data_IF_129570951107
#
_entry.id   IF_129570951107
#
_cell.length_a   1.000
_cell.length_b   1.000
_cell.length_c   1.000
_cell.angle_alpha   90.00
_cell.angle_beta   90.00
_cell.angle_gamma   90.00
#
_symmetry.space_group_name_H-M   'P 1'
#
loop_
_entity.id
_entity.type
_entity.pdbx_description
1 polymer ?
#
# COMPACT_ATOMS: atom_id res chain seq x y z
N UNK A 1 -9.97 13.62 -27.70
CA UNK A 1 -9.04 12.16 -27.96
C UNK A 1 -9.94 11.39 -27.25
N UNK A 2 -10.84 10.25 -28.14
CA UNK A 2 -10.93 9.47 -28.09
C UNK A 2 -10.07 8.05 -27.40
N UNK A 3 -9.98 8.00 -25.95
CA UNK A 3 -9.26 6.82 -25.52
C UNK A 3 -9.90 5.23 -25.80
N UNK A 4 -8.62 4.90 -26.41
CA UNK A 4 -8.88 3.51 -26.82
C UNK A 4 -9.61 3.11 -25.51
N UNK A 5 -9.95 2.06 -26.13
CA UNK A 5 -11.26 1.05 -24.82
C UNK A 5 -10.00 0.27 -24.52
N UNK A 6 -9.92 -0.05 -22.76
CA UNK A 6 -8.95 -0.50 -22.00
C UNK A 6 -8.76 -2.26 -22.56
N UNK A 7 -7.88 -2.84 -22.51
CA UNK A 7 -7.65 -4.31 -23.00
C UNK A 7 -8.59 -4.92 -21.75
N UNK A 8 -8.89 -6.11 -22.17
CA UNK A 8 -9.35 -7.10 -21.66
C UNK A 8 -8.22 -7.05 -20.43
N UNK A 9 -7.37 -7.99 -21.04
CA UNK A 9 -5.98 -8.20 -19.97
C UNK A 9 -6.01 -6.94 -19.22
N UNK A 10 -5.90 -5.91 -19.22
CA UNK A 10 -5.28 -4.96 -18.54
C UNK A 10 -6.07 -4.44 -17.62
N UNK A 11 -7.52 -4.62 -17.89
CA UNK A 11 -8.51 -4.86 -16.90
C UNK A 11 -7.98 -5.82 -15.24
N UNK A 12 -8.30 -6.82 -16.21
CA UNK A 12 -7.67 -8.14 -15.11
C UNK A 12 -6.88 -7.91 -14.05
N UNK A 13 -5.99 -7.39 -14.73
CA UNK A 13 -4.23 -7.15 -13.95
C UNK A 13 -4.62 -5.72 -12.95
N UNK A 14 -5.33 -4.76 -13.39
CA UNK A 14 -6.20 -3.88 -12.70
C UNK A 14 -6.94 -4.06 -11.58
N UNK A 15 -7.99 -4.98 -12.01
CA UNK A 15 -9.08 -5.96 -10.57
C UNK A 15 -7.96 -6.39 -9.75
N UNK A 16 -7.02 -7.19 -10.25
CA UNK A 16 -6.35 -7.88 -9.56
C UNK A 16 -5.47 -7.01 -8.80
N UNK A 17 -4.86 -5.84 -8.84
CA UNK A 17 -4.14 -5.09 -8.19
C UNK A 17 -4.79 -4.61 -7.60
N UNK A 18 -6.43 -4.24 -7.38
CA UNK A 18 -7.20 -3.47 -6.55
C UNK A 18 -7.61 -4.38 -5.10
N UNK A 19 -8.15 -5.72 -6.10
CA UNK A 19 -7.99 -7.20 -4.67
C UNK A 19 -6.77 -6.78 -3.92
N UNK A 20 -5.52 -7.21 -4.44
CA UNK A 20 -4.34 -7.26 -3.65
C UNK A 20 -4.28 -6.29 -3.10
N UNK A 21 -4.80 -5.24 -3.17
CA UNK A 21 -4.14 -3.81 -2.63
C UNK A 21 -5.29 -3.63 -1.24
N UNK A 22 -6.59 -4.23 -1.34
CA UNK A 22 -7.47 -4.11 -0.81
C UNK A 22 -7.55 -5.09 0.84
N UNK A 23 -7.02 -6.39 0.18
CA UNK A 23 -6.49 -6.98 1.11
C UNK A 23 -5.47 -7.33 1.77
N UNK A 24 -4.43 -6.43 1.17
CA UNK A 24 -3.22 -5.83 2.09
C UNK A 24 -3.93 -5.58 2.69
N UNK A 25 -4.38 -4.35 2.68
CA UNK A 25 -4.64 -3.03 3.75
C UNK A 25 -5.38 -3.71 5.29
N UNK A 26 -6.58 -4.56 4.79
CA UNK A 26 -6.88 -5.87 6.01
C UNK A 26 -5.80 -6.77 6.61
N UNK A 27 -4.93 -7.52 6.14
CA UNK A 27 -3.52 -7.49 6.43
C UNK A 27 -2.85 -6.86 7.10
N UNK A 28 -2.40 -6.08 6.92
CA UNK A 28 -1.41 -4.96 7.51
C UNK A 28 -2.51 -4.64 8.46
N UNK A 29 -3.73 -4.11 8.37
CA UNK A 29 -4.06 -3.89 9.93
C UNK A 29 -4.39 -5.20 11.16
N UNK A 30 -4.46 -6.02 11.00
CA UNK A 30 -4.15 -7.65 11.64
C UNK A 30 -2.89 -7.72 11.75
N UNK A 31 -2.46 -7.57 11.01
CA UNK A 31 -0.37 -7.30 11.70
C UNK A 31 -0.25 -6.20 12.84
N UNK A 32 -1.10 -4.81 11.93
CA UNK A 32 -0.91 -3.90 13.49
C UNK A 32 -1.67 -4.30 15.07
N UNK A 33 -2.32 -4.82 14.93
CA UNK A 33 -2.97 -5.52 16.60
C UNK A 33 -2.15 -6.72 16.95
N UNK A 34 -2.01 -7.63 16.13
CA UNK A 34 -1.21 -8.72 16.57
C UNK A 34 0.31 -8.63 16.93
N UNK A 35 1.14 -7.93 16.21
CA UNK A 35 2.30 -7.81 16.61
C UNK A 35 3.00 -6.58 16.48
N UNK A 36 2.71 -5.47 15.62
CA UNK A 36 2.96 -4.02 15.87
C UNK A 36 2.51 -3.34 16.82
N UNK A 37 1.19 -2.89 17.04
CA UNK A 37 0.74 -2.39 18.27
C UNK A 37 1.31 -2.30 19.69
N UNK A 38 0.89 -4.03 20.09
CA UNK A 38 1.96 -4.53 21.04
C UNK A 38 3.21 -4.03 21.58
N UNK A 39 4.47 -4.32 20.18
CA UNK A 39 5.64 -4.21 20.42
C UNK A 39 5.77 -2.37 20.90
N UNK A 40 4.74 -1.72 19.93
CA UNK A 40 5.24 -0.59 20.22
C UNK A 40 4.44 0.48 21.76
N UNK A 41 3.53 -0.45 22.13
CA UNK A 41 2.92 -0.32 23.73
C UNK A 41 4.38 -0.51 24.74
N UNK A 42 4.86 -2.02 24.37
CA UNK A 42 6.65 -1.76 25.10
C UNK A 42 7.41 -0.98 25.14
N UNK A 43 7.29 -0.18 23.94
CA UNK A 43 8.31 1.17 23.92
C UNK A 43 7.57 2.25 24.57
N UNK A 44 6.69 2.15 24.87
CA UNK A 44 5.76 3.44 25.49
C UNK A 44 4.57 4.44 24.69
N UNK A 45 4.67 3.36 23.71
CA UNK A 45 3.70 4.25 23.26
C UNK A 45 1.83 4.86 23.86
N UNK A 46 1.54 3.68 24.57
CA UNK A 46 0.36 4.05 25.14
C UNK A 46 -0.93 3.57 24.20
N UNK A 47 -2.07 3.01 25.29
CA UNK A 47 -2.69 2.29 24.36
C UNK A 47 -3.97 3.63 23.44
N UNK A 48 -4.06 4.89 23.98
CA UNK A 48 -4.73 5.83 24.20
C UNK A 48 -3.99 6.78 23.26
N UNK A 49 -2.73 6.68 23.27
CA UNK A 49 -1.70 8.15 22.29
C UNK A 49 -1.08 8.76 23.37
N UNK A 50 -0.91 7.89 24.46
CA UNK A 50 -0.52 9.38 25.74
C UNK A 50 0.67 8.15 26.47
N UNK A 51 1.54 8.49 25.99
CA UNK A 51 2.66 7.08 26.17
C UNK A 51 3.76 7.82 27.50
N UNK A 52 4.30 6.93 28.10
CA UNK A 52 4.93 7.49 29.35
C UNK A 52 6.10 6.72 29.70
N UNK A 53 7.20 6.93 28.49
CA UNK A 53 8.41 6.42 28.40
C UNK A 53 9.30 7.74 27.28
N UNK A 54 10.43 6.89 27.52
CA UNK A 54 11.77 7.78 26.84
C UNK A 54 11.47 8.09 25.35
N UNK A 55 10.92 7.01 24.34
CA UNK A 55 10.73 7.07 23.36
C UNK A 55 9.06 7.11 23.07
N UNK A 56 8.33 7.44 23.91
CA UNK A 56 6.87 7.37 23.42
C UNK A 56 6.55 8.35 22.14
N UNK A 57 7.25 9.45 21.84
CA UNK A 57 6.79 10.24 20.86
C UNK A 57 7.16 9.47 19.36
N UNK A 58 8.18 8.70 19.29
CA UNK A 58 8.67 7.83 18.42
C UNK A 58 7.77 6.64 17.93
N UNK A 59 7.23 5.72 19.58
CA UNK A 59 6.28 5.09 19.27
C UNK A 59 5.03 5.55 19.41
N UNK A 60 4.84 6.41 19.51
CA UNK A 60 2.91 6.97 19.18
C UNK A 60 3.24 7.06 17.32
N UNK A 61 4.19 7.99 16.87
CA UNK A 61 4.21 8.19 15.80
C UNK A 61 4.36 7.17 14.84
N UNK A 62 5.01 6.05 14.75
CA UNK A 62 5.23 5.12 14.40
C UNK A 62 3.68 3.99 14.11
N UNK A 63 2.77 4.02 15.60
CA UNK A 63 1.50 3.35 15.18
C UNK A 63 0.67 4.49 14.51
N UNK A 64 1.00 5.70 14.56
CA UNK A 64 -0.14 6.86 13.51
C UNK A 64 0.19 6.44 12.22
N UNK A 65 1.86 6.28 11.73
CA UNK A 65 1.80 5.95 10.51
C UNK A 65 1.39 4.52 9.58
N UNK A 66 1.26 4.11 10.98
CA UNK A 66 1.13 2.32 10.41
C UNK A 66 -0.56 2.20 10.25
N UNK A 67 -0.99 3.25 10.60
CA UNK A 67 -2.56 3.11 10.40
C UNK A 67 -2.94 4.05 9.16
N UNK A 68 -1.92 5.06 8.96
CA UNK A 68 -2.35 6.14 7.77
C UNK A 68 -1.84 5.32 6.01
N UNK A 69 -0.91 4.15 6.42
CA UNK A 69 -0.34 3.57 5.15
C UNK A 69 -1.73 2.87 4.79
N UNK A 70 -2.64 2.03 5.46
CA UNK A 70 -3.79 1.51 5.33
C UNK A 70 -5.02 2.50 3.97
N UNK A 71 -4.71 3.79 4.26
CA UNK A 71 -5.13 4.73 3.41
C UNK A 71 -4.92 4.66 2.31
N UNK A 72 -3.33 4.30 1.87
CA UNK A 72 -2.62 4.12 0.43
C UNK A 72 -3.85 3.28 -0.08
N UNK A 73 -3.75 2.05 0.59
CA UNK A 73 -3.90 0.88 0.15
C UNK A 73 -4.98 0.97 -0.72
N UNK A 74 -6.41 1.63 0.47
CA UNK A 74 -7.51 1.45 0.13
C UNK A 74 -7.64 2.79 -0.89
N UNK A 75 -7.39 3.96 -1.16
CA UNK A 75 -7.52 4.98 -2.38
C UNK A 75 -6.81 4.23 -3.31
N UNK A 76 -5.35 3.41 -3.40
CA UNK A 76 -4.83 2.83 -4.27
C UNK A 76 -5.56 2.12 -5.38
N UNK A 77 -6.32 0.91 -4.56
CA UNK A 77 -7.84 -0.42 -4.70
C UNK A 77 -8.23 0.67 -5.61
N UNK A 78 -8.98 1.77 -5.29
CA UNK A 78 -10.20 2.46 -5.86
C UNK A 78 -9.44 3.18 -7.02
N UNK A 79 -8.24 3.83 -7.01
CA UNK A 79 -8.01 4.12 -8.59
C UNK A 79 -7.53 3.06 -9.44
N UNK A 80 -7.29 1.58 -9.23
CA UNK A 80 -6.92 0.94 -9.93
C UNK A 80 -8.33 0.09 -10.21
N UNK A 81 -9.22 0.11 -9.54
CA UNK A 81 -10.93 -0.30 -10.37
C UNK A 81 -11.07 0.84 -11.43
N UNK A 82 -11.30 2.38 -10.84
CA UNK A 82 -11.23 3.54 -11.89
C UNK A 82 -10.39 3.22 -13.10
N UNK A 83 -8.97 2.41 -13.00
CA UNK A 83 -8.12 3.10 -14.29
C UNK A 83 -8.61 1.24 -14.92
N UNK A 84 -9.12 0.42 -13.91
CA UNK A 84 -9.67 -0.48 -15.46
C UNK A 84 -11.12 -0.06 -16.34
N UNK A 85 -11.43 0.39 -15.12
CA UNK A 85 -12.81 1.34 -16.39
C UNK A 85 -12.28 2.12 -17.37
N UNK A 86 -11.69 2.77 -16.99
CA UNK A 86 -11.33 4.18 -17.80
C UNK A 86 -9.54 4.35 -18.56
N UNK A 87 -8.74 3.28 -18.22
CA UNK A 87 -7.24 3.61 -18.10
C UNK A 87 -6.68 4.29 -17.55
N UNK A 88 -5.10 4.31 -17.18
CA UNK A 88 -4.25 5.15 -16.97
C UNK A 88 -3.83 6.45 -17.93
N UNK A 89 -5.04 7.18 -18.19
CA UNK A 89 -4.54 7.96 -19.26
C UNK A 89 -3.98 9.15 -19.17
N UNK A 90 -4.05 10.37 -17.78
CA UNK A 90 -3.94 11.49 -18.06
C UNK A 90 -2.74 11.34 -16.92
N UNK A 91 -2.40 13.07 -16.93
CA UNK A 91 -0.99 13.15 -16.35
C UNK A 91 -0.75 12.74 -14.73
N UNK A 92 -1.99 13.02 -14.46
CA UNK A 92 -2.45 12.82 -12.47
C UNK A 92 -2.28 11.25 -12.15
N UNK A 93 -3.01 10.76 -13.03
CA UNK A 93 -2.90 9.20 -13.06
C UNK A 93 -1.58 8.65 -13.09
N UNK A 94 -1.01 9.12 -13.93
CA UNK A 94 0.31 8.65 -14.21
C UNK A 94 1.21 8.78 -13.16
N UNK A 95 1.01 9.82 -12.66
CA UNK A 95 2.30 10.26 -12.18
C UNK A 95 1.79 10.00 -10.16
N UNK A 96 0.50 10.15 -10.39
CA UNK A 96 -0.20 9.11 -8.93
C UNK A 96 0.32 7.82 -8.89
N UNK A 97 0.10 7.28 -9.78
CA UNK A 97 0.58 5.51 -10.44
C UNK A 97 1.92 5.11 -9.86
N UNK A 98 2.51 6.11 -10.70
CA UNK A 98 3.97 5.72 -10.61
C UNK A 98 4.92 6.12 -9.30
N UNK A 99 4.29 7.16 -8.46
CA UNK A 99 4.82 7.74 -7.43
C UNK A 99 4.25 6.45 -6.24
N UNK A 100 3.27 5.81 -6.70
CA UNK A 100 2.87 5.15 -5.37
C UNK A 100 3.37 3.83 -5.90
N UNK A 101 3.46 3.36 -6.94
CA UNK A 101 4.81 2.17 -7.29
C UNK A 101 5.78 2.21 -6.71
N UNK A 102 6.88 3.56 -7.08
CA UNK A 102 8.04 3.37 -6.75
C UNK A 102 7.93 3.39 -5.11
N UNK A 103 7.44 4.53 -4.53
CA UNK A 103 7.08 4.05 -3.07
C UNK A 103 7.25 2.94 -2.67
N UNK A 104 5.83 2.18 -3.03
CA UNK A 104 6.17 0.92 -3.17
C UNK A 104 7.10 -0.21 -3.11
N UNK A 105 8.05 -0.42 -4.04
CA UNK A 105 8.91 -1.07 -4.51
C UNK A 105 10.09 -1.02 -3.47
N UNK A 106 10.19 0.51 -3.12
CA UNK A 106 11.58 1.10 -2.36
C UNK A 106 10.78 0.51 -0.81
N UNK A 107 9.52 0.93 -0.46
CA UNK A 107 9.38 -0.11 1.10
C UNK A 107 9.37 -1.70 0.75
N UNK A 108 8.62 -2.53 -0.04
CA UNK A 108 9.08 -3.60 -0.18
C UNK A 108 10.79 -4.08 0.02
N UNK A 109 11.78 -3.23 -0.71
CA UNK A 109 13.28 -3.33 -0.33
C UNK A 109 13.74 -3.26 0.75
N UNK A 110 12.85 -2.13 2.08
CA UNK A 110 13.82 -2.05 2.50
C UNK A 110 12.93 -3.23 4.10
N UNK A 111 11.64 -3.83 3.74
CA UNK A 111 11.54 -5.12 4.28
C UNK A 111 12.21 -6.14 3.90
N UNK A 112 12.90 -6.13 2.72
CA UNK A 112 13.44 -7.22 2.57
C UNK A 112 14.75 -7.14 2.91
N UNK A 113 15.53 -6.45 2.87
CA UNK A 113 16.70 -5.99 3.62
C UNK A 113 17.01 -6.04 5.38
N UNK A 114 15.55 -6.02 6.06
CA UNK A 114 15.39 -6.23 7.01
C UNK A 114 14.85 -8.30 7.48
N UNK A 115 14.82 -8.82 6.36
CA UNK A 115 14.25 -10.45 6.48
C UNK A 115 13.14 -10.21 6.60
N UNK A 116 12.17 -9.45 6.19
CA UNK A 116 10.85 -9.45 6.71
C UNK A 116 10.06 -9.62 5.70
N UNK A 117 9.65 -10.78 5.09
CA UNK A 117 9.24 -11.34 3.75
C UNK A 117 7.61 -11.02 3.43
N UNK A 118 6.84 -11.17 4.35
CA UNK A 118 5.42 -11.00 4.24
C UNK A 118 4.43 -9.76 3.56
N UNK A 119 5.33 -8.81 3.89
CA UNK A 119 5.18 -7.70 3.49
C UNK A 119 5.91 -7.56 2.03
N UNK A 120 6.92 -8.07 1.38
CA UNK A 120 7.47 -7.70 0.11
C UNK A 120 6.54 -8.26 -0.68
N UNK A 121 5.70 -9.64 -1.21
CA UNK A 121 5.11 -9.82 -1.79
C UNK A 121 3.98 -8.68 -2.19
N UNK A 122 3.28 -8.28 -1.40
CA UNK A 122 2.24 -7.38 -1.69
C UNK A 122 2.87 -6.02 -2.31
N UNK A 123 4.00 -5.65 -2.08
CA UNK A 123 4.65 -4.39 -2.19
C UNK A 123 5.49 -4.09 -3.19
N UNK A 124 5.87 -5.51 -3.87
CA UNK A 124 6.14 -5.69 -5.59
C UNK A 124 4.99 -6.14 -6.03
N UNK A 125 4.09 -6.98 -5.61
CA UNK A 125 3.33 -7.44 -6.88
C UNK A 125 2.24 -6.64 -6.64
N UNK A 126 1.82 -6.11 -6.39
CA UNK A 126 0.78 -4.81 -6.56
C UNK A 126 1.69 -3.86 -7.86
N UNK A 127 2.47 -3.17 -7.62
CA UNK A 127 3.28 -2.32 -8.85
C UNK A 127 3.78 -3.19 -10.08
N UNK A 128 3.90 -4.53 -9.77
CA UNK A 128 4.24 -5.19 -11.14
C UNK A 128 3.31 -5.57 -11.90
N UNK A 129 1.31 -5.87 -11.44
CA UNK A 129 0.32 -5.96 -12.24
C UNK A 129 -0.10 -4.36 -12.68
N UNK A 130 0.14 -3.45 -11.79
CA UNK A 130 0.07 -2.24 -12.84
C UNK A 130 1.05 -1.66 -13.69
N UNK A 131 2.21 -2.06 -13.39
CA UNK A 131 3.01 -1.82 -14.36
C UNK A 131 2.74 -2.72 -15.80
N UNK A 132 2.63 -4.38 -15.76
CA UNK A 132 2.07 -4.59 -16.71
C UNK A 132 1.08 -4.98 -17.69
N UNK A 133 0.07 -3.96 -16.64
CA UNK A 133 -1.93 -3.76 -17.53
C UNK A 133 -0.88 -2.35 -17.85
N UNK A 134 0.05 -1.75 -18.29
CA UNK A 134 0.32 -0.78 -19.52
C UNK A 134 0.95 -0.99 -20.35
N UNK A 135 1.63 -2.67 -20.27
CA UNK A 135 2.02 -3.14 -21.61
C UNK A 135 1.41 -4.13 -22.52
N UNK A 136 0.00 -4.20 -22.25
CA UNK A 136 -1.05 -5.08 -22.68
C UNK A 136 -2.83 -4.41 -23.31
#
# INVERSE_FOLDING_TARGET
MSSLPVSTLSKTLLYLAAFASSTTALGHTKMGYDLVFPALKKLGAGADGKGNGKDKNAAISARIGWLEVNQGFVIFSIFCIKWAQFGIVDIYDKAFASFYCVAQVYFGWCYFRAGIMEPVTPLWGIPALVGLSQLV
#
